data_IF_122411977076
#
_entry.id   IF_122411977076
#
_cell.length_a   1.000
_cell.length_b   1.000
_cell.length_c   1.000
_cell.angle_alpha   90.00
_cell.angle_beta   90.00
_cell.angle_gamma   90.00
#
_symmetry.space_group_name_H-M   'P 1'
#
loop_
_entity.id
_entity.type
_entity.pdbx_description
1 polymer ?
#
# COMPACT_ATOMS: atom_id res chain seq x y z
N UNK A 1 38.44 41.24 -27.32
CA UNK A 1 37.01 41.21 -27.40
C UNK A 1 36.44 40.06 -26.84
N UNK A 2 35.98 40.84 -25.41
CA UNK A 2 36.19 39.90 -24.28
C UNK A 2 34.53 40.38 -24.36
N UNK A 3 33.30 38.67 -24.73
CA UNK A 3 32.41 38.55 -24.64
C UNK A 3 31.71 38.57 -23.18
N UNK A 4 31.30 39.70 -22.32
CA UNK A 4 30.13 39.24 -21.59
C UNK A 4 29.53 38.92 -21.80
N UNK A 5 29.15 37.16 -21.65
CA UNK A 5 28.24 36.55 -21.55
C UNK A 5 27.32 37.13 -20.18
N UNK A 6 26.24 38.26 -20.57
CA UNK A 6 25.28 38.16 -19.84
C UNK A 6 24.55 36.90 -19.40
N UNK A 7 24.22 36.29 -18.49
CA UNK A 7 24.10 35.26 -17.50
C UNK A 7 23.08 35.79 -17.28
N UNK A 8 21.28 35.64 -17.58
CA UNK A 8 20.45 36.24 -16.86
C UNK A 8 19.55 35.28 -15.83
N UNK A 9 20.28 36.23 -14.67
CA UNK A 9 20.13 35.64 -13.04
C UNK A 9 17.87 34.74 -13.49
N UNK A 10 17.27 35.26 -14.59
CA UNK A 10 15.81 34.88 -14.37
C UNK A 10 15.98 33.47 -14.59
N UNK A 11 16.95 32.89 -15.51
CA UNK A 11 16.75 31.47 -16.26
C UNK A 11 16.92 29.89 -15.29
N UNK A 12 18.10 30.65 -14.48
CA UNK A 12 17.56 29.97 -13.17
C UNK A 12 16.90 29.15 -11.92
N UNK A 13 16.01 30.39 -12.23
CA UNK A 13 14.15 30.39 -11.62
C UNK A 13 13.43 29.55 -12.20
N UNK A 14 13.40 29.67 -13.61
CA UNK A 14 12.56 28.53 -14.60
C UNK A 14 12.97 27.23 -14.61
N UNK A 15 14.30 26.75 -14.35
CA UNK A 15 14.65 25.70 -14.97
C UNK A 15 13.93 24.65 -13.19
N UNK A 16 14.23 25.80 -12.25
CA UNK A 16 13.89 24.83 -10.84
C UNK A 16 12.54 24.82 -10.68
N UNK A 17 11.44 26.01 -11.38
CA UNK A 17 10.13 25.59 -11.19
C UNK A 17 9.82 24.90 -12.06
N UNK A 18 10.12 24.91 -13.34
CA UNK A 18 9.73 23.96 -14.13
C UNK A 18 10.13 22.51 -13.67
N UNK A 19 10.77 21.88 -13.86
CA UNK A 19 11.83 20.90 -12.28
C UNK A 19 10.76 20.57 -11.59
N UNK A 20 10.04 21.22 -10.46
CA UNK A 20 8.91 21.02 -9.65
C UNK A 20 7.94 20.61 -10.33
N UNK A 21 7.45 20.94 -11.16
CA UNK A 21 5.98 21.06 -11.95
C UNK A 21 6.33 19.56 -12.84
N UNK A 22 7.30 19.45 -13.36
CA UNK A 22 7.40 18.21 -13.76
C UNK A 22 7.33 16.77 -12.69
N UNK A 23 7.44 16.96 -11.51
CA UNK A 23 7.70 16.54 -10.49
C UNK A 23 6.32 15.75 -9.88
N UNK A 24 5.55 17.17 -9.90
CA UNK A 24 4.25 16.84 -9.49
C UNK A 24 3.60 16.19 -10.63
N UNK A 25 3.73 16.76 -11.88
CA UNK A 25 2.73 15.90 -12.66
C UNK A 25 2.85 14.23 -13.03
N UNK A 26 4.51 13.79 -12.71
CA UNK A 26 4.62 12.57 -12.74
C UNK A 26 4.25 11.68 -11.11
N UNK A 27 3.80 12.43 -9.87
CA UNK A 27 2.88 11.92 -8.81
C UNK A 27 1.56 12.05 -9.09
N UNK A 28 1.19 12.68 -9.66
CA UNK A 28 -0.75 12.36 -10.15
C UNK A 28 -0.59 11.51 -11.39
N UNK A 29 0.10 11.65 -12.24
CA UNK A 29 0.16 9.61 -13.41
C UNK A 29 0.41 8.34 -12.72
N UNK A 30 1.23 9.00 -11.49
CA UNK A 30 1.62 7.42 -10.77
C UNK A 30 0.05 7.16 -9.45
N UNK A 31 -0.79 8.43 -8.78
CA UNK A 31 -1.71 8.21 -8.06
C UNK A 31 -2.93 7.90 -9.49
N UNK A 32 -3.09 8.50 -10.08
CA UNK A 32 -4.05 8.19 -11.05
C UNK A 32 -3.56 6.61 -11.58
N UNK A 33 -2.55 5.69 -12.30
CA UNK A 33 -2.42 4.60 -12.02
C UNK A 33 -2.59 3.47 -10.81
N UNK A 34 -2.25 3.99 -10.08
CA UNK A 34 -2.61 3.38 -8.46
C UNK A 34 -4.59 3.20 -8.51
N UNK A 35 -5.09 4.65 -8.80
CA UNK A 35 -6.40 4.32 -8.17
C UNK A 35 -7.32 3.36 -9.40
N UNK A 36 -6.42 3.64 -10.84
CA UNK A 36 -7.17 2.69 -11.81
C UNK A 36 -6.88 1.29 -11.60
N UNK A 37 -5.91 0.63 -10.96
CA UNK A 37 -5.49 -0.80 -10.16
C UNK A 37 -6.66 -0.72 -9.49
N UNK A 38 -6.53 0.19 -8.46
CA UNK A 38 -7.16 0.12 -7.26
C UNK A 38 -8.86 -0.45 -7.69
N UNK A 39 -9.37 0.50 -8.62
CA UNK A 39 -10.56 0.25 -8.68
C UNK A 39 -11.03 -1.46 -9.93
N UNK A 40 -9.52 -1.72 -10.82
CA UNK A 40 -9.74 -3.19 -11.10
C UNK A 40 -10.03 -3.98 -10.57
N UNK A 41 -9.07 -4.01 -9.05
CA UNK A 41 -9.54 -5.11 -8.17
C UNK A 41 -11.33 -4.94 -7.41
N UNK A 42 -11.15 -3.46 -6.86
CA UNK A 42 -12.63 -3.39 -6.21
C UNK A 42 -13.59 -3.45 -7.03
N UNK A 43 -13.89 -4.43 -8.40
CA UNK A 43 -14.57 -4.00 -9.08
C UNK A 43 -14.97 -5.68 -9.29
N UNK A 44 -13.85 -6.09 -9.00
CA UNK A 44 -14.28 -7.88 -8.72
C UNK A 44 -14.93 -8.14 -7.14
N UNK A 45 -14.20 -7.57 -6.38
CA UNK A 45 -15.07 -7.42 -4.90
C UNK A 45 -16.68 -7.32 -5.08
N UNK A 46 -16.59 -6.60 -5.55
CA UNK A 46 -18.26 -5.45 -5.62
C UNK A 46 -18.84 -6.58 -6.54
N UNK A 47 -18.77 -6.80 -7.31
CA UNK A 47 -19.42 -7.72 -8.18
C UNK A 47 -19.53 -9.19 -7.47
N UNK A 48 -18.53 -9.87 -6.69
CA UNK A 48 -18.93 -11.10 -5.64
C UNK A 48 -19.79 -10.85 -4.85
N UNK A 49 -19.59 -9.45 -4.20
CA UNK A 49 -20.59 -9.52 -2.76
C UNK A 49 -21.77 -9.24 -3.45
N UNK A 50 -22.29 -8.37 -4.38
CA UNK A 50 -23.84 -8.73 -5.14
C UNK A 50 -23.94 -9.84 -5.26
N UNK A 51 -23.19 -10.65 -6.09
CA UNK A 51 -23.91 -11.66 -6.52
C UNK A 51 -24.36 -12.79 -5.20
N UNK A 52 -23.63 -12.53 -4.17
CA UNK A 52 -23.73 -13.24 -2.80
C UNK A 52 -24.96 -12.62 -2.21
N UNK A 53 -25.23 -11.11 -2.46
CA UNK A 53 -26.82 -10.93 -2.16
C UNK A 53 -28.04 -10.82 -2.90
N UNK A 54 -28.13 -11.40 -4.26
CA UNK A 54 -28.87 -11.64 -5.04
C UNK A 54 -28.90 -13.46 -4.76
N UNK A 55 -28.14 -14.15 -4.41
CA UNK A 55 -28.02 -15.48 -4.50
C UNK A 55 -28.98 -15.75 -3.28
N UNK A 56 -29.32 -14.91 -2.02
CA UNK A 56 -29.47 -15.05 -0.47
C UNK A 56 -31.04 -14.57 -0.65
N UNK A 57 -31.55 -15.65 -0.15
CA UNK A 57 -33.23 -15.09 0.55
C UNK A 57 -33.88 -14.25 1.67
N UNK A 58 -34.74 -13.25 1.15
CA UNK A 58 -35.22 -12.24 1.95
C UNK A 58 -35.16 -11.77 3.29
N UNK A 59 -34.82 -12.49 4.36
CA UNK A 59 -35.12 -13.05 5.51
C UNK A 59 -33.64 -13.62 6.41
N UNK A 60 -32.46 -13.02 6.01
CA UNK A 60 -31.20 -13.22 6.97
C UNK A 60 -30.99 -12.43 7.43
N UNK A 61 -30.12 -12.73 8.93
CA UNK A 61 -29.00 -11.95 9.11
C UNK A 61 -28.03 -11.75 8.79
N UNK A 62 -27.72 -12.72 7.27
CA UNK A 62 -26.32 -12.56 6.69
C UNK A 62 -26.91 -11.49 5.54
N UNK A 63 -27.95 -11.46 5.08
CA UNK A 63 -28.38 -10.72 3.87
C UNK A 63 -28.05 -9.07 4.45
N UNK A 64 -28.48 -8.83 5.98
CA UNK A 64 -27.94 -8.08 5.86
C UNK A 64 -26.61 -7.24 6.30
N UNK A 65 -25.75 -7.97 6.59
CA UNK A 65 -24.02 -8.27 6.84
C UNK A 65 -23.95 -7.50 5.20
N UNK A 66 -24.15 -8.79 4.80
CA UNK A 66 -24.07 -8.47 3.19
C UNK A 66 -23.77 -7.07 2.47
N UNK A 67 -25.37 -7.00 3.14
CA UNK A 67 -25.86 -5.30 2.62
C UNK A 67 -25.10 -4.06 3.21
N UNK A 68 -24.37 -4.28 4.22
CA UNK A 68 -23.66 -3.14 5.37
C UNK A 68 -22.68 -3.51 4.37
N UNK A 69 -21.24 -4.44 3.80
CA UNK A 69 -20.74 -4.99 3.59
C UNK A 69 -20.83 -4.33 1.92
N UNK A 70 -21.60 -4.36 1.04
CA UNK A 70 -21.84 -4.08 -0.33
C UNK A 70 -21.89 -2.59 -0.37
N UNK A 71 -22.71 -2.03 0.79
CA UNK A 71 -23.03 -0.44 0.50
C UNK A 71 -21.53 -0.09 0.94
N UNK A 72 -20.27 -0.81 2.01
CA UNK A 72 -19.25 -0.03 2.32
C UNK A 72 -18.22 0.21 1.11
N UNK A 73 -18.45 -1.38 0.60
CA UNK A 73 -17.11 -1.61 -0.80
C UNK A 73 -18.10 -0.75 -1.94
N UNK A 74 -18.96 -0.64 -1.76
CA UNK A 74 -19.44 0.16 -3.46
C UNK A 74 -18.86 2.00 -2.89
N UNK A 75 -19.29 2.48 -1.27
CA UNK A 75 -18.58 4.01 -0.61
C UNK A 75 -16.82 3.44 -1.16
N UNK A 76 -16.11 2.75 -0.93
CA UNK A 76 -14.87 2.86 -1.27
C UNK A 76 -14.66 3.34 -2.53
N UNK A 77 -15.37 2.47 -3.79
CA UNK A 77 -15.55 2.29 -5.04
C UNK A 77 -15.50 3.52 -5.90
N UNK A 78 -16.54 4.55 -5.17
CA UNK A 78 -17.23 5.68 -5.35
C UNK A 78 -15.81 6.77 -4.93
N UNK A 79 -15.58 7.03 -3.92
CA UNK A 79 -13.83 7.09 -3.33
C UNK A 79 -13.11 7.22 -4.13
N UNK A 80 -12.59 6.31 -4.75
CA UNK A 80 -11.31 5.88 -5.36
C UNK A 80 -11.71 6.45 -6.93
N UNK A 81 -12.87 6.30 -7.13
CA UNK A 81 -13.25 6.99 -8.66
C UNK A 81 -13.19 8.52 -8.35
N UNK A 82 -13.32 9.33 -7.31
CA UNK A 82 -13.75 10.69 -7.36
C UNK A 82 -12.32 11.56 -7.39
N UNK A 83 -11.26 10.45 -6.46
CA UNK A 83 -9.97 10.90 -6.64
C UNK A 83 -9.23 10.65 -8.03
N UNK A 84 -9.72 9.41 -8.65
CA UNK A 84 -9.12 9.34 -10.31
C UNK A 84 -9.53 10.51 -10.66
N UNK A 85 -10.90 11.14 -11.12
CA UNK A 85 -11.03 12.14 -11.75
C UNK A 85 -10.49 13.09 -11.42
N UNK A 86 -10.02 13.38 -10.17
CA UNK A 86 -9.54 14.97 -9.06
C UNK A 86 -8.22 14.55 -9.96
N UNK A 87 -7.49 13.36 -9.76
CA UNK A 87 -5.42 13.47 -10.41
C UNK A 87 -5.57 13.47 -11.81
N UNK A 88 -6.63 13.06 -12.62
CA UNK A 88 -6.49 13.14 -14.55
C UNK A 88 -7.12 14.68 -14.47
N UNK A 89 -7.64 15.43 -13.84
CA UNK A 89 -8.19 17.29 -14.12
C UNK A 89 -6.46 17.89 -13.36
N UNK A 90 -5.64 17.51 -12.34
CA UNK A 90 -4.69 17.96 -11.90
C UNK A 90 -3.72 17.48 -13.24
N UNK A 91 -3.68 16.71 -13.94
CA UNK A 91 -2.67 16.12 -15.07
C UNK A 91 -3.17 16.91 -15.98
N UNK A 92 -4.38 16.93 -16.12
CA UNK A 92 -4.72 18.27 -17.95
C UNK A 92 -4.06 19.53 -17.48
N UNK A 93 -3.82 20.31 -16.34
CA UNK A 93 -2.74 21.45 -16.19
C UNK A 93 -1.91 21.45 -16.51
N UNK A 94 -1.23 20.31 -16.77
CA UNK A 94 0.58 20.17 -17.08
C UNK A 94 0.60 19.56 -18.42
N UNK A 95 -0.66 20.41 -19.45
CA UNK A 95 -0.27 19.77 -20.97
C UNK A 95 1.16 20.37 -21.49
N UNK A 96 1.17 21.22 -21.22
CA UNK A 96 2.48 21.96 -21.75
C UNK A 96 3.85 22.07 -21.39
N UNK A 97 3.95 21.20 -20.75
CA UNK A 97 5.48 21.03 -19.97
C UNK A 97 5.67 19.46 -20.91
N UNK A 98 5.91 19.95 -22.06
CA UNK A 98 7.46 18.80 -22.83
C UNK A 98 8.24 18.88 -21.90
N UNK A 99 8.57 17.81 -20.98
CA UNK A 99 9.60 17.03 -20.53
C UNK A 99 8.81 15.91 -19.96
N UNK A 100 8.30 14.80 -20.73
CA UNK A 100 7.87 13.83 -20.31
C UNK A 100 8.74 12.73 -19.42
N UNK A 101 9.22 13.22 -18.10
CA UNK A 101 9.44 12.26 -16.89
C UNK A 101 8.58 10.87 -17.33
N UNK A 102 8.99 9.68 -17.06
CA UNK A 102 8.28 8.86 -17.30
C UNK A 102 8.17 8.42 -16.05
N UNK A 103 6.73 7.92 -15.94
CA UNK A 103 6.05 7.62 -14.96
C UNK A 103 5.84 5.95 -14.58
N UNK A 104 6.08 5.56 -13.51
CA UNK A 104 6.42 3.88 -12.96
C UNK A 104 4.52 3.38 -13.39
N UNK A 105 4.86 2.39 -13.70
CA UNK A 105 3.01 1.43 -13.82
C UNK A 105 2.87 1.48 -12.08
N UNK A 106 1.59 0.89 -11.97
CA UNK A 106 0.89 1.03 -11.05
C UNK A 106 1.59 -0.73 -10.02
N UNK A 107 2.11 -1.64 -11.11
CA UNK A 107 2.63 -2.82 -11.07
C UNK A 107 3.78 -3.09 -9.87
N UNK A 108 4.42 -1.67 -11.04
CA UNK A 108 5.77 -1.18 -10.41
C UNK A 108 5.88 -0.78 -9.03
N UNK A 109 5.05 0.00 -9.04
CA UNK A 109 4.69 0.87 -7.68
C UNK A 109 4.30 0.13 -6.60
N UNK A 110 3.42 -0.79 -6.48
CA UNK A 110 3.62 -2.00 -5.95
C UNK A 110 4.29 -2.65 -5.58
N UNK A 111 5.08 -3.42 -5.79
CA UNK A 111 6.28 -4.18 -5.81
C UNK A 111 7.12 -3.11 -5.18
N UNK A 112 7.28 -1.85 -5.37
CA UNK A 112 8.26 -1.20 -4.71
C UNK A 112 8.01 -1.05 -3.75
N UNK A 113 6.33 -0.47 -2.73
CA UNK A 113 6.05 -0.12 -1.83
C UNK A 113 5.69 -1.51 -0.71
N UNK A 114 5.60 -2.76 -1.53
CA UNK A 114 5.83 -4.24 -1.17
C UNK A 114 7.34 -3.99 -0.12
N UNK A 115 7.94 -4.29 -0.97
CA UNK A 115 9.57 -4.14 -0.65
C UNK A 115 9.60 -3.10 0.48
N UNK A 116 9.22 -1.79 0.59
CA UNK A 116 9.68 -0.87 1.25
C UNK A 116 9.01 -1.18 2.95
N UNK A 117 7.31 -1.55 2.71
CA UNK A 117 6.73 -2.52 4.02
C UNK A 117 7.76 -3.55 4.30
N UNK A 118 8.21 -4.27 3.82
CA UNK A 118 8.75 -5.52 3.88
C UNK A 118 10.55 -4.53 5.17
N UNK A 119 10.81 -3.97 4.73
CA UNK A 119 11.95 -3.54 4.84
C UNK A 119 11.40 -2.67 6.42
N UNK A 120 10.54 -1.78 6.33
CA UNK A 120 10.36 -1.21 7.49
C UNK A 120 9.67 -2.29 8.80
N UNK A 121 8.83 -3.61 8.22
CA UNK A 121 8.48 -4.67 9.06
C UNK A 121 9.94 -4.77 9.96
N UNK A 122 10.97 -5.33 9.29
CA UNK A 122 11.92 -5.64 9.61
C UNK A 122 12.69 -4.93 11.03
N UNK A 123 12.67 -3.69 10.67
CA UNK A 123 12.98 -2.15 11.70
C UNK A 123 11.90 -2.71 12.45
N UNK A 124 10.75 -2.37 12.68
CA UNK A 124 9.70 -2.70 13.68
C UNK A 124 9.90 -3.32 14.21
N UNK A 125 10.44 -5.04 13.82
CA UNK A 125 10.60 -6.07 14.41
C UNK A 125 11.97 -5.83 15.58
N UNK A 126 13.23 -5.55 14.80
CA UNK A 126 14.52 -5.38 15.76
C UNK A 126 14.09 -4.28 16.88
N UNK A 127 13.38 -3.22 16.82
CA UNK A 127 12.80 -2.92 17.60
C UNK A 127 11.71 -2.57 18.78
N UNK A 128 11.58 -4.40 18.56
CA UNK A 128 10.11 -5.04 19.44
C UNK A 128 8.81 -5.01 19.19
N UNK A 129 8.53 -3.84 17.94
CA UNK A 129 7.36 -3.45 17.86
C UNK A 129 6.58 -4.30 17.14
N UNK A 130 6.07 -5.43 17.60
CA UNK A 130 5.46 -6.64 17.04
C UNK A 130 4.17 -6.45 16.68
N UNK A 131 3.27 -5.38 16.63
CA UNK A 131 1.83 -5.05 16.21
C UNK A 131 2.03 -4.40 14.83
N UNK A 132 3.05 -3.56 15.05
CA UNK A 132 3.49 -2.61 13.79
C UNK A 132 4.59 -3.70 12.83
N UNK A 133 5.27 -3.90 12.75
CA UNK A 133 6.13 -5.11 12.13
C UNK A 133 5.49 -6.02 11.28
N UNK A 134 4.21 -6.52 12.73
CA UNK A 134 2.80 -7.56 11.40
C UNK A 134 2.23 -6.75 10.69
N UNK A 135 1.96 -5.50 10.52
CA UNK A 135 0.92 -4.93 10.11
C UNK A 135 1.48 -3.86 8.63
N UNK A 136 2.86 -4.47 9.05
CA UNK A 136 3.99 -3.55 7.54
C UNK A 136 3.96 -5.14 6.94
N UNK A 137 4.17 -6.54 7.49
CA UNK A 137 4.63 -7.51 6.65
C UNK A 137 2.73 -7.86 5.89
N UNK A 138 2.22 -7.98 6.28
CA UNK A 138 0.51 -8.10 6.32
C UNK A 138 0.16 -7.16 4.58
N UNK A 139 0.77 -5.68 4.80
CA UNK A 139 0.41 -4.73 3.86
C UNK A 139 1.55 -4.92 2.88
N UNK A 140 2.55 -5.77 3.16
CA UNK A 140 3.59 -6.24 1.81
C UNK A 140 3.20 -7.41 1.37
N UNK A 141 2.82 -8.52 1.73
CA UNK A 141 2.14 -9.35 1.40
C UNK A 141 0.78 -8.92 0.58
N UNK A 142 0.18 -8.80 1.20
CA UNK A 142 -1.23 -8.37 0.46
C UNK A 142 -0.75 -7.44 -0.89
N UNK A 143 0.33 -6.57 -0.94
CA UNK A 143 0.41 -5.81 -2.32
C UNK A 143 0.84 -7.13 -3.50
N UNK A 144 1.75 -7.71 -2.83
CA UNK A 144 2.04 -8.53 -4.02
C UNK A 144 1.48 -10.35 -4.27
N UNK A 145 0.51 -10.59 -3.64
CA UNK A 145 -0.97 -11.23 -3.95
C UNK A 145 -1.92 -10.70 -4.78
N UNK A 146 -1.77 -9.13 -4.55
CA UNK A 146 -2.74 -8.76 -5.91
C UNK A 146 -1.71 -8.52 -6.80
N UNK A 147 -0.89 -8.71 -6.94
CA UNK A 147 0.58 -8.93 -8.21
C UNK A 147 0.06 -9.79 -8.49
N UNK A 148 0.43 -10.89 -7.84
CA UNK A 148 0.08 -12.13 -8.38
C UNK A 148 -1.60 -12.70 -8.43
N UNK A 149 -2.49 -11.89 -9.62
CA UNK A 149 -3.72 -12.04 -9.95
C UNK A 149 -3.63 -11.07 -11.05
N UNK A 150 -2.09 -10.64 -11.68
CA UNK A 150 -2.90 -10.37 -12.92
C UNK A 150 -2.03 -11.29 -13.70
N UNK A 151 -2.68 -11.27 -14.81
CA UNK A 151 -3.12 -12.45 -16.04
C UNK A 151 -1.42 -12.56 -16.68
N UNK A 152 -0.80 -11.77 -16.80
CA UNK A 152 0.64 -11.58 -18.17
C UNK A 152 1.97 -11.52 -17.37
N UNK A 153 1.83 -11.85 -16.24
CA UNK A 153 3.31 -12.02 -15.76
C UNK A 153 4.16 -13.08 -16.02
N UNK A 154 5.43 -13.06 -16.01
CA UNK A 154 6.54 -13.77 -16.64
C UNK A 154 6.59 -14.86 -15.78
N UNK A 155 6.76 -16.34 -15.78
CA UNK A 155 7.02 -17.12 -14.71
C UNK A 155 8.38 -17.23 -13.73
N UNK A 156 9.29 -16.22 -14.09
CA UNK A 156 9.94 -16.02 -13.40
C UNK A 156 9.88 -14.95 -12.20
N UNK A 157 8.98 -14.09 -12.35
CA UNK A 157 8.55 -13.22 -11.78
C UNK A 157 7.82 -13.48 -10.58
N UNK A 158 6.59 -14.47 -11.05
CA UNK A 158 5.83 -15.34 -10.38
C UNK A 158 6.03 -15.91 -9.24
N UNK A 159 7.64 -16.86 -9.68
CA UNK A 159 8.23 -17.62 -8.66
C UNK A 159 8.78 -16.73 -7.45
N UNK A 160 9.13 -15.08 -8.16
CA UNK A 160 10.47 -14.37 -7.54
C UNK A 160 8.97 -13.74 -5.88
N UNK A 161 7.96 -13.28 -6.85
CA UNK A 161 6.55 -13.41 -5.86
C UNK A 161 5.86 -13.53 -4.85
N UNK A 162 5.85 -15.03 -5.65
CA UNK A 162 5.60 -16.60 -4.56
C UNK A 162 7.15 -15.98 -3.20
N UNK A 163 8.08 -16.47 -3.57
CA UNK A 163 9.11 -16.74 -2.84
C UNK A 163 8.70 -15.66 -1.36
N UNK A 164 8.66 -13.95 -2.23
CA UNK A 164 8.47 -12.96 -1.17
C UNK A 164 7.03 -13.05 -0.37
N UNK A 165 6.39 -13.54 -0.83
CA UNK A 165 4.86 -13.73 -0.18
C UNK A 165 4.74 -14.42 0.88
N UNK A 166 5.72 -15.99 0.61
CA UNK A 166 6.07 -17.11 1.75
C UNK A 166 6.80 -16.23 2.48
N UNK A 167 7.66 -15.79 2.24
CA UNK A 167 8.94 -15.05 3.41
C UNK A 167 8.36 -13.89 4.18
N UNK A 168 7.12 -13.62 3.60
CA UNK A 168 6.42 -12.07 4.86
C UNK A 168 5.39 -13.19 5.36
N UNK A 169 4.70 -14.05 5.61
CA UNK A 169 4.12 -14.83 5.78
C UNK A 169 4.99 -15.83 7.09
N UNK A 170 6.16 -16.14 7.01
CA UNK A 170 7.03 -16.82 7.90
C UNK A 170 7.32 -15.46 8.93
N UNK A 171 7.62 -15.05 8.20
CA UNK A 171 8.21 -13.28 9.21
C UNK A 171 6.87 -12.86 10.26
N UNK A 172 6.07 -12.81 9.75
CA UNK A 172 4.43 -12.63 10.60
C UNK A 172 4.69 -13.58 11.66
N UNK A 173 4.82 -15.70 11.16
CA UNK A 173 4.63 -16.24 12.00
C UNK A 173 6.11 -16.39 13.46
N UNK A 174 7.09 -15.94 13.29
CA UNK A 174 8.06 -15.43 14.15
C UNK A 174 7.51 -14.36 14.99
N UNK A 175 7.02 -13.52 14.42
CA UNK A 175 6.93 -11.77 14.89
C UNK A 175 5.69 -12.39 16.02
N UNK A 176 4.94 -12.57 15.53
CA UNK A 176 3.81 -13.98 16.72
C UNK A 176 4.74 -14.64 17.65
N UNK A 177 5.53 -15.63 17.87
CA UNK A 177 6.15 -16.21 18.50
C UNK A 177 6.79 -14.80 19.42
N UNK A 178 7.39 -14.06 18.67
CA UNK A 178 8.38 -13.35 19.92
C UNK A 178 7.42 -12.29 20.56
N UNK A 179 5.84 -12.42 20.09
CA UNK A 179 5.08 -11.68 21.42
C UNK A 179 4.85 -12.51 22.59
N UNK A 180 4.39 -13.34 21.93
CA UNK A 180 4.01 -14.58 22.78
C UNK A 180 5.47 -15.09 23.67
N UNK A 181 6.11 -14.77 23.47
CA UNK A 181 7.51 -14.99 24.65
C UNK A 181 7.61 -14.05 25.51
N UNK A 182 7.14 -12.55 24.78
CA UNK A 182 7.49 -11.53 25.42
C UNK A 182 6.13 -11.64 26.85
N UNK A 183 5.31 -11.82 26.00
CA UNK A 183 4.16 -11.69 27.55
C UNK A 183 4.29 -12.76 28.20
N UNK A 184 4.94 -14.13 28.25
CA UNK A 184 5.73 -15.15 29.13
C UNK A 184 6.74 -14.56 29.90
N UNK A 185 7.55 -13.52 29.33
CA UNK A 185 8.28 -13.10 30.42
C UNK A 185 7.66 -11.86 31.26
N UNK A 186 7.15 -11.22 30.97
CA UNK A 186 6.32 -10.16 31.39
C UNK A 186 5.60 -11.18 32.94
N UNK A 187 4.33 -12.22 32.40
CA UNK A 187 3.99 -13.04 33.17
C UNK A 187 4.67 -13.40 34.33
N UNK A 188 5.67 -13.89 34.03
CA UNK A 188 6.95 -14.44 34.86
C UNK A 188 7.25 -13.34 36.09
N UNK A 189 8.00 -12.58 35.76
CA UNK A 189 8.10 -11.56 36.63
C UNK A 189 7.33 -11.05 37.31
N UNK A 190 5.88 -10.72 37.20
CA UNK A 190 5.02 -10.53 37.98
C UNK A 190 4.62 -11.43 39.12
N UNK A 191 4.59 -12.49 38.77
CA UNK A 191 4.69 -13.84 39.66
C UNK A 191 6.09 -13.72 40.52
N UNK A 192 7.18 -13.87 40.14
CA UNK A 192 8.07 -13.85 41.36
C UNK A 192 8.35 -12.49 41.99
N UNK A 193 8.11 -11.19 41.58
CA UNK A 193 7.49 -10.17 42.91
C UNK A 193 7.08 -10.35 43.42
N UNK A 194 5.62 -10.69 43.07
CA UNK A 194 4.55 -11.06 44.25
C UNK A 194 4.78 -12.02 45.43
N UNK A 195 5.77 -13.64 44.54
CA UNK A 195 6.26 -14.95 45.39
C UNK A 195 7.02 -13.77 46.86
N UNK A 196 7.93 -13.02 46.23
CA UNK A 196 9.37 -12.47 46.85
C UNK A 196 8.45 -11.32 47.90
N UNK A 197 7.44 -10.54 48.03
CA UNK A 197 6.56 -9.86 48.70
C UNK A 197 5.77 -10.04 49.41
N UNK A 198 5.54 -11.76 49.84
CA UNK A 198 4.45 -12.40 50.72
C UNK A 198 5.55 -13.12 51.60
N UNK A 199 7.09 -13.35 51.89
CA UNK A 199 7.60 -13.82 52.59
C UNK A 199 8.52 -13.02 53.47
N UNK A 200 7.69 -11.59 53.92
CA UNK A 200 8.33 -10.75 54.72
C UNK A 200 6.90 -10.64 56.08
#
# INVERSE_FOLDING_TARGET
VDVDVDVDPNDSHHCHVHSKKVSVCVYFREALACYLKALSLMKGAVGAAKRVMDALNSESHLMERCQVSLRWLSGQFNGILERADAAKAEIAKFKDSEGVAESLSAEELMYNHALSCGKDGAVKQLLGQCEAARACYKSAGLLLEALLMESDLPGQDLKLLEGYVQGFAERIKEVQRMQMNNMNRVSSTFSSTNASRMNI
#
